data_IF_216139514228
#
_entry.id   IF_216139514228
#
_cell.length_a   1.000
_cell.length_b   1.000
_cell.length_c   1.000
_cell.angle_alpha   90.00
_cell.angle_beta   90.00
_cell.angle_gamma   90.00
#
_symmetry.space_group_name_H-M   'P 1'
#
loop_
_entity.id
_entity.type
_entity.pdbx_description
1 polymer ?
#
# COMPACT_ATOMS: atom_id res chain seq x y z
N UNK A 1 -24.33 -1.70 -2.68
CA UNK A 1 -24.75 -2.18 -1.58
C UNK A 1 -23.30 -2.25 -0.99
N UNK A 2 -22.97 -1.60 0.16
CA UNK A 2 -21.83 -1.46 1.05
C UNK A 2 -22.24 -2.67 1.69
N UNK A 3 -21.40 -3.33 2.26
CA UNK A 3 -21.19 -4.47 3.96
C UNK A 3 -21.16 -3.28 5.09
N UNK A 4 -21.81 -3.12 6.22
CA UNK A 4 -21.54 -2.43 7.34
C UNK A 4 -20.22 -2.77 7.33
N UNK A 5 -19.42 -1.73 8.22
CA UNK A 5 -18.13 -1.88 8.28
C UNK A 5 -17.71 -3.10 9.18
N UNK A 6 -18.43 -3.36 10.24
CA UNK A 6 -18.77 -4.30 11.71
C UNK A 6 -18.53 -5.64 11.23
N UNK A 7 -18.85 -6.10 9.64
CA UNK A 7 -18.85 -7.05 8.82
C UNK A 7 -17.52 -7.46 7.58
N UNK A 8 -16.42 -6.25 7.97
CA UNK A 8 -15.33 -6.36 6.88
C UNK A 8 -14.56 -7.30 7.39
N UNK A 9 -14.03 -7.70 8.59
CA UNK A 9 -12.97 -8.26 8.71
C UNK A 9 -13.76 -9.81 9.00
N UNK A 10 -14.73 -10.11 9.32
CA UNK A 10 -15.24 -11.45 9.53
C UNK A 10 -15.64 -11.75 7.60
N UNK A 11 -16.11 -11.13 6.93
CA UNK A 11 -16.23 -11.47 5.51
C UNK A 11 -14.70 -12.04 5.13
N UNK A 12 -13.77 -10.92 5.39
CA UNK A 12 -12.58 -10.84 4.66
C UNK A 12 -11.38 -12.14 5.02
N UNK A 13 -11.86 -12.49 6.29
CA UNK A 13 -11.16 -13.85 6.90
C UNK A 13 -11.37 -14.89 5.71
N UNK A 14 -13.03 -14.83 5.65
CA UNK A 14 -13.73 -16.12 5.17
C UNK A 14 -13.40 -16.26 4.27
N UNK A 15 -13.30 -15.38 3.01
CA UNK A 15 -12.84 -14.86 1.81
C UNK A 15 -10.94 -15.11 2.01
N UNK A 16 -10.39 -15.03 2.47
CA UNK A 16 -8.85 -15.41 2.94
C UNK A 16 -8.27 -16.89 2.67
N UNK A 17 -9.69 -17.95 3.20
CA UNK A 17 -9.30 -19.05 3.19
C UNK A 17 -9.54 -20.01 5.01
N UNK A 18 -9.11 -20.88 4.72
CA UNK A 18 -9.00 -21.73 6.59
C UNK A 18 -7.91 -20.70 7.40
N UNK A 19 -6.71 -20.69 6.85
CA UNK A 19 -5.55 -20.46 8.04
C UNK A 19 -5.43 -18.98 8.67
N UNK A 20 -6.07 -18.12 7.49
CA UNK A 20 -6.47 -16.42 8.20
C UNK A 20 -7.51 -16.52 9.08
N UNK A 21 -9.02 -17.35 8.28
CA UNK A 21 -9.78 -17.07 9.56
C UNK A 21 -9.71 -18.36 10.69
N UNK A 22 -8.67 -19.17 10.96
CA UNK A 22 -8.66 -19.74 12.07
C UNK A 22 -7.73 -18.48 13.19
N UNK A 23 -6.71 -18.16 12.86
CA UNK A 23 -5.73 -17.59 13.34
C UNK A 23 -6.65 -16.17 13.71
N UNK A 24 -7.62 -15.20 12.92
CA UNK A 24 -8.46 -14.36 13.15
C UNK A 24 -9.60 -14.63 14.38
N UNK A 25 -9.40 -15.48 14.84
CA UNK A 25 -10.63 -16.32 15.37
C UNK A 25 -9.74 -16.57 16.87
N UNK A 26 -8.19 -17.32 16.67
CA UNK A 26 -7.48 -17.00 18.28
C UNK A 26 -6.86 -15.02 18.51
N UNK A 27 -7.07 -14.58 17.20
CA UNK A 27 -6.20 -13.13 17.82
C UNK A 27 -7.49 -12.32 18.47
N UNK A 28 -8.75 -12.61 17.77
CA UNK A 28 -9.84 -11.82 18.17
C UNK A 28 -10.30 -12.27 19.89
N UNK A 29 -9.55 -13.33 20.72
CA UNK A 29 -9.97 -13.46 22.02
C UNK A 29 -9.00 -12.72 22.88
N UNK A 30 -8.15 -11.95 22.60
CA UNK A 30 -7.10 -10.95 22.99
C UNK A 30 -7.87 -9.18 22.79
N UNK A 31 -8.81 -9.71 22.08
CA UNK A 31 -9.30 -7.69 21.63
C UNK A 31 -10.21 -7.77 22.28
N UNK A 32 -10.94 -6.75 22.42
CA UNK A 32 -12.14 -6.17 22.77
C UNK A 32 -13.35 -6.07 21.26
N UNK A 33 -14.42 -6.11 21.77
CA UNK A 33 -15.46 -6.34 20.64
C UNK A 33 -15.35 -5.42 19.68
N UNK A 34 -14.77 -3.89 20.38
CA UNK A 34 -14.57 -2.86 19.53
C UNK A 34 -13.28 -2.85 18.22
N UNK A 35 -12.07 -3.62 18.86
CA UNK A 35 -11.07 -3.64 18.07
C UNK A 35 -11.24 -4.63 17.23
N UNK A 36 -12.10 -6.04 17.49
CA UNK A 36 -12.25 -7.41 16.49
C UNK A 36 -12.98 -6.82 15.44
N UNK A 37 -13.70 -5.73 15.82
CA UNK A 37 -14.18 -4.80 14.42
C UNK A 37 -13.58 -3.96 13.63
N UNK A 38 -12.66 -3.36 14.07
CA UNK A 38 -11.42 -2.14 13.97
C UNK A 38 -11.11 -3.10 12.48
N UNK A 39 -11.55 -2.12 11.43
CA UNK A 39 -10.40 -2.83 9.88
C UNK A 39 -8.83 -2.73 9.77
N UNK A 40 -8.82 -1.41 10.56
CA UNK A 40 -7.28 -0.77 10.32
C UNK A 40 -6.65 -2.15 11.26
N UNK A 41 -6.68 -2.13 12.53
CA UNK A 41 -6.52 -3.53 13.59
C UNK A 41 -6.35 -4.59 12.72
N UNK A 42 -7.25 -5.06 12.25
CA UNK A 42 -7.06 -6.20 11.53
C UNK A 42 -6.34 -6.56 10.35
N UNK A 43 -5.77 -5.07 9.66
CA UNK A 43 -4.86 -5.26 8.56
C UNK A 43 -3.67 -5.20 9.25
N UNK A 44 -3.44 -4.54 10.52
CA UNK A 44 -1.96 -4.25 11.17
C UNK A 44 -1.76 -5.65 11.55
N UNK A 45 -2.39 -6.08 12.12
CA UNK A 45 -2.23 -7.69 12.69
C UNK A 45 -2.35 -8.85 11.96
N UNK A 46 -2.87 -8.42 10.62
CA UNK A 46 -2.66 -9.46 9.48
C UNK A 46 -1.91 -9.52 9.02
N UNK A 47 -0.94 -8.12 8.56
CA UNK A 47 0.14 -7.85 8.05
C UNK A 47 1.45 -8.69 8.51
N UNK A 48 1.29 -7.76 9.74
CA UNK A 48 2.43 -8.61 11.16
C UNK A 48 2.50 -9.92 10.99
N UNK A 49 1.17 -10.67 10.81
CA UNK A 49 1.26 -12.23 10.62
C UNK A 49 1.86 -13.02 9.64
N UNK A 50 0.97 -12.44 8.22
CA UNK A 50 1.59 -13.33 6.96
C UNK A 50 2.40 -12.53 6.43
N UNK A 51 2.50 -11.33 6.69
CA UNK A 51 3.56 -10.39 5.38
C UNK A 51 5.05 -10.61 6.05
N UNK A 52 5.89 -11.12 5.29
CA UNK A 52 7.47 -10.74 6.44
C UNK A 52 7.80 -9.32 6.28
N UNK A 53 8.32 -9.00 6.97
CA UNK A 53 9.15 -7.49 6.85
C UNK A 53 9.99 -7.56 5.99
N UNK A 54 10.75 -8.09 5.40
CA UNK A 54 12.12 -8.42 4.63
C UNK A 54 10.97 -8.25 2.86
N UNK A 55 9.87 -9.02 2.98
CA UNK A 55 8.86 -8.42 1.78
C UNK A 55 8.50 -7.08 1.59
N UNK A 56 8.05 -6.97 2.95
CA UNK A 56 7.78 -4.85 2.68
C UNK A 56 9.29 -4.06 2.56
N UNK A 57 10.26 -4.83 2.92
CA UNK A 57 11.22 -4.00 2.80
C UNK A 57 12.14 -4.26 1.25
N UNK A 58 12.15 -5.37 0.73
CA UNK A 58 12.28 -5.42 -0.93
C UNK A 58 11.35 -4.62 -1.72
N UNK A 59 9.60 -4.30 -1.24
CA UNK A 59 9.17 -3.62 -2.09
C UNK A 59 9.75 -2.28 -1.76
N UNK A 60 9.95 -1.78 -0.58
CA UNK A 60 10.37 -0.52 -0.87
C UNK A 60 11.50 0.07 -1.46
N UNK A 61 12.43 -1.29 -0.78
CA UNK A 61 13.73 -0.74 -2.08
C UNK A 61 13.62 -0.48 -3.76
N UNK A 62 12.63 -1.64 -3.74
CA UNK A 62 11.74 -1.22 -5.61
C UNK A 62 11.07 -0.38 -5.88
N UNK A 63 10.48 0.21 -4.93
CA UNK A 63 9.48 1.64 -5.16
C UNK A 63 11.04 2.64 -5.43
N UNK A 64 11.79 2.66 -4.29
CA UNK A 64 13.39 3.76 -4.61
C UNK A 64 13.71 3.88 -5.50
N UNK A 65 14.30 2.82 -6.54
CA UNK A 65 14.89 2.29 -7.43
C UNK A 65 13.69 2.37 -8.69
N UNK A 66 12.73 2.68 -8.83
CA UNK A 66 11.68 2.39 -9.97
C UNK A 66 12.12 3.58 -10.72
N UNK A 67 12.35 3.32 -11.89
CA UNK A 67 12.37 3.98 -13.66
C UNK A 67 11.67 3.69 -14.28
N UNK A 68 11.08 4.86 -14.60
CA UNK A 68 9.74 4.19 -16.38
C UNK A 68 10.45 3.35 -17.22
N UNK A 69 12.21 3.60 -17.62
CA UNK A 69 13.11 2.75 -18.00
C UNK A 69 12.40 2.43 -19.90
N UNK A 70 11.81 1.22 -20.03
CA UNK A 70 11.26 1.01 -21.67
C UNK A 70 9.42 0.57 -21.08
N UNK A 71 9.29 0.73 -20.13
CA UNK A 71 7.68 0.49 -19.80
C UNK A 71 7.26 1.81 -20.20
N UNK A 72 5.57 1.74 -21.08
CA UNK A 72 4.53 2.67 -21.17
C UNK A 72 4.63 3.78 -19.85
N UNK A 73 4.25 4.93 -20.07
CA UNK A 73 3.48 5.61 -19.09
C UNK A 73 2.59 5.06 -18.50
N UNK A 74 1.41 4.05 -18.64
CA UNK A 74 0.55 3.81 -17.95
C UNK A 74 0.98 2.17 -17.02
N UNK A 75 1.60 1.49 -17.84
CA UNK A 75 2.70 0.32 -16.69
C UNK A 75 3.56 1.00 -15.73
N UNK A 76 4.39 2.35 -16.15
CA UNK A 76 5.15 3.06 -15.26
C UNK A 76 3.93 3.10 -13.76
N UNK A 77 3.06 3.98 -14.36
CA UNK A 77 1.73 4.84 -13.35
C UNK A 77 1.53 3.48 -12.44
N UNK A 78 0.74 2.47 -13.20
CA UNK A 78 0.51 1.14 -12.49
C UNK A 78 1.81 0.34 -11.13
N UNK A 79 2.53 0.53 -12.06
CA UNK A 79 3.67 -0.25 -10.92
C UNK A 79 4.11 0.59 -9.98
N UNK A 80 4.40 2.37 -9.70
CA UNK A 80 4.62 2.86 -9.13
C UNK A 80 3.66 3.29 -8.13
N UNK A 81 2.22 3.00 -8.27
CA UNK A 81 1.19 3.14 -7.62
C UNK A 81 1.09 2.09 -6.74
N UNK A 82 1.32 0.57 -7.49
CA UNK A 82 1.04 -0.24 -6.80
C UNK A 82 2.56 -0.29 -5.13
N UNK A 83 3.77 -0.17 -5.61
CA UNK A 83 4.81 0.23 -5.19
C UNK A 83 4.84 1.09 -3.57
N UNK A 84 4.26 2.02 -4.01
CA UNK A 84 3.93 3.48 -2.64
C UNK A 84 2.57 3.27 -1.90
N UNK A 85 2.00 1.17 -1.94
CA UNK A 85 1.13 1.21 -1.24
C UNK A 85 2.14 0.70 0.34
N UNK A 86 3.34 0.25 -0.19
CA UNK A 86 4.47 -0.72 0.92
C UNK A 86 5.04 0.59 1.72
N UNK A 87 4.93 1.83 1.35
CA UNK A 87 5.87 2.74 1.91
C UNK A 87 4.80 3.83 2.21
N UNK A 88 4.50 3.80 3.57
CA UNK A 88 3.31 4.39 4.52
C UNK A 88 3.49 6.02 4.53
N UNK A 89 4.78 6.21 4.65
CA UNK A 89 5.84 7.92 4.75
C UNK A 89 4.95 8.32 3.12
N UNK A 90 4.74 7.57 2.40
CA UNK A 90 5.43 8.19 0.74
C UNK A 90 3.94 7.89 0.41
N UNK A 91 3.06 7.15 1.23
CA UNK A 91 1.57 6.99 0.25
C UNK A 91 0.93 8.01 1.34
N UNK A 92 1.24 8.59 2.02
CA UNK A 92 0.42 9.43 2.97
C UNK A 92 0.91 10.99 2.65
N UNK A 93 2.07 11.18 2.10
CA UNK A 93 2.42 12.44 1.57
C UNK A 93 2.62 12.72 -0.38
N UNK A 94 1.66 13.47 -0.46
CA UNK A 94 0.86 13.38 -2.03
C UNK A 94 2.20 13.87 -2.52
N UNK A 95 2.67 14.89 -1.80
CA UNK A 95 3.85 15.42 -2.96
C UNK A 95 4.85 14.88 -3.08
N UNK A 96 5.83 14.42 -1.93
CA UNK A 96 6.67 13.55 -2.16
C UNK A 96 6.63 12.40 -3.14
N UNK A 97 5.56 11.58 -3.04
CA UNK A 97 4.78 10.78 -4.39
C UNK A 97 5.05 11.60 -5.43
N UNK A 98 4.27 12.57 -5.62
CA UNK A 98 4.41 12.89 -7.19
C UNK A 98 5.92 13.21 -7.48
N UNK A 99 6.68 14.08 -6.57
CA UNK A 99 8.31 14.03 -6.86
C UNK A 99 8.72 13.17 -7.22
N UNK A 100 8.68 11.96 -6.27
CA UNK A 100 9.20 10.56 -6.77
C UNK A 100 8.89 10.00 -8.07
N UNK A 101 7.46 10.32 -8.74
CA UNK A 101 7.07 10.08 -10.02
C UNK A 101 7.41 10.40 -10.94
N UNK A 102 7.35 11.96 -10.78
CA UNK A 102 8.04 12.97 -11.78
C UNK A 102 9.82 12.20 -11.92
N UNK A 103 10.66 12.05 -10.83
CA UNK A 103 11.93 12.15 -10.83
C UNK A 103 12.10 10.53 -11.37
N UNK A 104 11.71 9.22 -11.18
CA UNK A 104 11.29 8.37 -12.21
C UNK A 104 11.00 8.27 -13.59
N UNK A 105 10.41 9.28 -13.60
CA UNK A 105 9.89 9.54 -15.26
C UNK A 105 10.71 9.72 -16.48
N UNK A 106 10.61 8.90 -17.59
CA UNK A 106 11.45 9.55 -18.53
C UNK A 106 11.96 10.88 -19.09
N UNK A 107 12.62 11.74 -19.41
CA UNK A 107 13.14 12.78 -19.61
C UNK A 107 12.49 13.57 -20.66
N UNK A 108 12.16 12.95 -21.68
CA UNK A 108 10.74 13.18 -22.48
C UNK A 108 9.84 13.95 -22.65
N UNK A 109 9.27 13.24 -21.56
CA UNK A 109 8.13 13.92 -20.42
C UNK A 109 8.39 14.45 -19.31
N UNK A 110 9.42 14.81 -19.04
CA UNK A 110 9.53 15.82 -17.54
C UNK A 110 9.62 17.91 -18.69
N UNK A 111 9.54 17.49 -19.39
CA UNK A 111 9.91 19.24 -20.15
C UNK A 111 7.61 19.09 -20.29
N UNK A 112 7.06 18.31 -20.58
CA UNK A 112 5.64 18.42 -20.77
C UNK A 112 4.94 18.65 -18.81
N UNK A 113 5.53 18.30 -18.15
CA UNK A 113 5.08 18.61 -16.66
C UNK A 113 5.90 19.87 -16.57
N UNK A 114 4.99 20.81 -16.31
CA UNK A 114 5.42 22.15 -16.07
C UNK A 114 6.31 22.04 -14.42
N UNK A 115 7.61 22.22 -15.06
CA UNK A 115 9.06 22.69 -14.28
C UNK A 115 8.35 23.42 -12.60
N UNK A 116 7.67 23.26 -11.77
CA UNK A 116 7.94 23.69 -10.57
C UNK A 116 8.81 22.29 -9.87
N UNK A 117 9.93 22.61 -9.34
CA UNK A 117 10.32 22.67 -8.05
C UNK A 117 9.87 21.93 -7.12
N UNK A 118 9.80 20.48 -7.06
CA UNK A 118 9.29 19.81 -5.51
C UNK A 118 9.86 20.27 -4.20
N UNK A 119 10.41 21.22 -3.99
CA UNK A 119 10.83 22.49 -3.09
C UNK A 119 9.96 23.62 -2.99
N UNK A 120 9.32 23.71 -3.99
CA UNK A 120 8.22 24.89 -3.91
C UNK A 120 6.73 24.62 -3.73
N UNK A 121 6.30 23.44 -3.04
CA UNK A 121 5.00 23.00 -2.43
C UNK A 121 5.10 23.04 -0.97
#
# INVERSE_FOLDING_TARGET
MSLPPDRWVETTTWFLGPEPTSWWRQESYQLSPEETADWEIFKQLFQKRFILQEYIDRKKQESKHLKQGKMTANEYYRRFTNLSHYDQEVAANLIEMLCRFKLGTRKKWRSMVTTTPCANY
#
